data_IF_661094326951
#
_entry.id   IF_661094326951
#
_cell.length_a   1.000
_cell.length_b   1.000
_cell.length_c   1.000
_cell.angle_alpha   90.00
_cell.angle_beta   90.00
_cell.angle_gamma   90.00
#
_symmetry.space_group_name_H-M   'P 1'
#
loop_
_entity.id
_entity.type
_entity.pdbx_description
1 polymer ?
#
# COMPACT_ATOMS: atom_id res chain seq x y z
N UNK A 1 14.28 -4.72 17.02
CA UNK A 1 13.42 -4.25 17.74
C UNK A 1 12.97 -2.80 17.06
N UNK A 2 11.45 -2.48 16.95
CA UNK A 2 10.66 -1.15 16.39
C UNK A 2 10.74 -0.21 17.97
N UNK A 3 11.83 0.60 18.11
CA UNK A 3 11.56 1.53 19.05
C UNK A 3 9.99 2.31 19.43
N UNK A 4 9.77 1.83 20.67
CA UNK A 4 8.20 2.51 20.99
C UNK A 4 6.99 1.64 20.17
N UNK A 5 7.38 0.94 19.79
CA UNK A 5 5.94 -0.27 19.28
C UNK A 5 5.15 -0.22 20.14
N UNK A 6 5.52 -0.72 21.57
CA UNK A 6 4.39 -0.88 22.24
C UNK A 6 3.51 0.23 22.83
N UNK A 7 4.14 1.51 23.09
CA UNK A 7 3.56 2.80 23.13
C UNK A 7 2.48 3.04 22.49
N UNK A 8 3.04 2.87 20.92
CA UNK A 8 2.11 2.92 19.88
C UNK A 8 1.21 1.80 19.72
N UNK A 9 0.46 1.18 20.72
CA UNK A 9 -0.62 0.26 20.44
C UNK A 9 0.15 -0.97 19.17
N UNK A 10 1.32 -1.38 19.15
CA UNK A 10 1.84 -1.87 18.02
C UNK A 10 1.79 -1.68 16.92
N UNK A 11 1.66 -0.87 16.78
CA UNK A 11 1.24 -0.32 15.09
C UNK A 11 2.83 0.58 14.56
N UNK A 12 3.32 0.05 13.38
CA UNK A 12 4.75 0.05 13.21
C UNK A 12 5.30 0.65 11.74
N UNK A 13 3.75 0.79 11.10
CA UNK A 13 4.14 1.00 9.52
C UNK A 13 2.90 2.27 9.32
N UNK A 14 3.12 2.71 8.13
CA UNK A 14 1.95 3.57 8.00
C UNK A 14 2.05 3.24 6.44
N UNK A 15 0.65 2.90 5.74
CA UNK A 15 0.25 2.28 4.63
C UNK A 15 -0.10 4.03 3.54
N UNK A 16 0.36 4.94 3.00
CA UNK A 16 0.03 6.41 2.52
C UNK A 16 -0.20 5.74 0.32
N UNK A 17 -1.78 6.20 0.49
CA UNK A 17 -2.04 6.20 -1.00
C UNK A 17 -2.52 7.38 -1.07
N UNK A 18 -2.01 7.98 -2.45
CA UNK A 18 -2.07 9.22 -2.79
C UNK A 18 -3.06 8.76 -4.56
N UNK A 19 -4.08 9.64 -4.77
CA UNK A 19 -4.80 10.03 -5.86
C UNK A 19 -3.68 10.92 -6.32
N UNK A 20 -3.22 10.85 -7.72
CA UNK A 20 -2.13 11.72 -8.39
C UNK A 20 -2.92 12.54 -9.07
N UNK A 21 -4.14 12.59 -9.24
CA UNK A 21 -5.19 13.99 -9.54
C UNK A 21 -5.22 14.63 -8.70
N UNK A 22 -6.31 14.22 -7.78
CA UNK A 22 -6.53 15.07 -6.50
C UNK A 22 -5.70 15.83 -5.92
N UNK A 23 -4.65 14.54 -5.77
CA UNK A 23 -3.66 14.80 -4.67
C UNK A 23 -4.15 14.93 -3.56
N UNK A 24 -5.34 14.58 -3.17
CA UNK A 24 -5.89 13.87 -2.41
C UNK A 24 -5.29 12.26 -1.63
N UNK A 25 -4.54 12.41 -0.24
CA UNK A 25 -3.97 11.46 0.33
C UNK A 25 -4.75 10.66 2.03
N UNK A 26 -4.92 9.16 1.77
CA UNK A 26 -4.89 8.40 2.45
C UNK A 26 -3.78 7.80 3.18
N UNK A 27 -3.99 7.93 4.69
CA UNK A 27 -2.42 7.58 5.89
C UNK A 27 -3.15 6.31 6.65
N UNK A 28 -2.93 5.19 6.42
CA UNK A 28 -3.56 4.00 7.19
C UNK A 28 -2.49 3.67 8.13
N UNK A 29 -2.51 3.22 9.71
CA UNK A 29 -1.28 2.93 10.70
C UNK A 29 -1.73 1.25 10.73
N UNK A 30 -0.94 0.98 10.17
CA UNK A 30 -0.40 -0.87 10.14
C UNK A 30 0.27 -1.49 11.42
N UNK A 31 -0.11 -2.82 11.94
CA UNK A 31 1.12 -3.14 12.46
C UNK A 31 2.01 -3.93 12.06
N UNK A 32 1.56 -4.36 11.08
CA UNK A 32 2.92 -5.74 10.67
C UNK A 32 2.53 -5.42 9.06
N UNK A 33 3.53 -5.12 8.06
CA UNK A 33 3.90 -5.00 6.26
C UNK A 33 3.57 -6.55 5.97
N UNK A 34 2.47 -7.12 6.21
CA UNK A 34 2.38 -8.32 5.75
C UNK A 34 1.11 -8.25 4.84
N UNK A 35 2.04 -9.06 3.53
CA UNK A 35 0.74 -8.62 2.52
C UNK A 35 -0.90 -8.64 2.72
N UNK A 36 -1.54 -9.69 3.95
CA UNK A 36 -2.48 -9.89 4.09
C UNK A 36 -3.19 -8.57 4.77
N UNK A 37 -2.42 -8.06 5.85
CA UNK A 37 -2.50 -6.55 6.37
C UNK A 37 -2.46 -5.17 5.48
N UNK A 38 -1.30 -5.46 4.68
CA UNK A 38 -1.64 -4.19 3.22
C UNK A 38 -3.11 -4.36 2.48
N UNK A 39 -2.85 -5.74 2.35
CA UNK A 39 -4.72 -5.59 1.69
C UNK A 39 -5.67 -5.08 2.05
N UNK A 40 -6.01 -5.93 3.30
CA UNK A 40 -7.18 -5.30 4.21
C UNK A 40 -7.06 -3.64 4.58
N UNK A 41 -5.99 -3.16 4.67
CA UNK A 41 -6.17 -1.93 4.37
C UNK A 41 -5.89 -1.17 3.42
N UNK A 42 -5.48 -1.40 1.98
CA UNK A 42 -5.75 -0.98 0.70
C UNK A 42 -7.23 -0.97 0.84
N UNK A 43 -8.58 -2.63 1.12
CA UNK A 43 -9.48 -2.66 0.41
C UNK A 43 -10.22 -1.00 1.36
N UNK A 44 -10.23 -0.62 2.24
CA UNK A 44 -10.49 0.16 3.39
C UNK A 44 -10.40 1.53 2.02
N UNK A 45 -9.49 1.78 1.47
CA UNK A 45 -9.23 3.25 0.53
C UNK A 45 -9.85 2.74 -0.77
N UNK A 46 -9.68 1.85 -1.70
CA UNK A 46 -10.63 1.02 -2.65
C UNK A 46 -12.03 1.70 -2.04
N UNK A 47 -12.93 1.18 -0.96
CA UNK A 47 -14.26 1.24 -1.18
C UNK A 47 -14.39 2.77 -1.00
N UNK A 48 -13.70 3.27 -0.56
CA UNK A 48 -13.93 4.99 -0.95
C UNK A 48 -13.78 5.65 -2.15
N UNK A 49 -12.31 5.16 -2.65
CA UNK A 49 -12.39 5.26 -3.83
C UNK A 49 -11.55 4.23 -5.11
N UNK A 50 -12.00 4.21 -6.21
CA UNK A 50 -11.09 2.62 -7.11
C UNK A 50 -10.63 3.47 -7.99
N UNK A 51 -9.07 3.54 -8.42
CA UNK A 51 -8.77 3.71 -9.44
C UNK A 51 -9.17 2.93 -10.26
N UNK A 52 -8.80 3.01 -11.62
CA UNK A 52 -8.76 2.11 -13.02
C UNK A 52 -6.94 1.32 -12.74
N UNK A 53 -6.02 2.36 -12.65
CA UNK A 53 -4.57 2.06 -12.43
C UNK A 53 -3.60 2.48 -11.24
N UNK A 54 -3.38 1.25 -10.58
CA UNK A 54 -2.46 1.35 -9.59
C UNK A 54 -0.85 1.28 -9.37
N UNK A 55 0.15 1.95 -9.00
CA UNK A 55 1.09 2.00 -9.18
C UNK A 55 1.86 1.68 -8.07
N UNK A 56 2.48 0.92 -7.47
CA UNK A 56 2.95 0.50 -6.64
C UNK A 56 4.69 0.68 -6.12
N UNK A 57 5.74 0.51 -5.45
CA UNK A 57 6.92 0.12 -5.47
C UNK A 57 6.81 -1.50 -5.66
N UNK A 58 8.17 -1.78 -5.97
CA UNK A 58 8.36 -3.53 -6.11
C UNK A 58 8.24 -4.51 -5.11
N UNK A 59 7.76 -3.81 -4.43
CA UNK A 59 7.88 -4.66 -2.57
C UNK A 59 6.85 -5.64 -2.77
N UNK A 60 7.79 -6.73 -1.68
CA UNK A 60 6.39 -7.67 -1.89
C UNK A 60 5.52 -8.02 -0.69
N UNK A 61 5.01 -7.15 -0.14
CA UNK A 61 3.89 -6.58 0.21
C UNK A 61 2.85 -6.20 -0.86
N UNK A 62 3.11 -5.92 -1.79
CA UNK A 62 2.07 -5.34 -2.65
C UNK A 62 2.15 -6.39 -3.82
N UNK A 63 3.21 -7.51 -4.07
CA UNK A 63 2.78 -8.60 -5.51
C UNK A 63 2.63 -9.91 -4.45
N UNK A 64 1.87 -9.99 -3.57
CA UNK A 64 1.37 -11.15 -2.89
C UNK A 64 0.03 -11.55 -3.28
N UNK A 65 -0.39 -12.65 -3.21
CA UNK A 65 -1.74 -13.57 -4.04
C UNK A 65 -2.54 -12.71 -3.13
N UNK A 66 -3.04 -12.10 -1.97
CA UNK A 66 -3.82 -11.81 -1.07
C UNK A 66 -4.24 -9.96 -2.02
N UNK A 67 -3.15 -9.34 -2.44
CA UNK A 67 -3.33 -7.94 -3.40
C UNK A 67 -3.46 -8.44 -4.34
N UNK A 68 -2.96 -8.93 -5.32
CA UNK A 68 -3.94 -9.80 -6.50
C UNK A 68 -4.64 -9.87 -6.50
N UNK A 69 -5.31 -10.78 -5.31
CA UNK A 69 -6.65 -11.31 -5.62
C UNK A 69 -7.57 -9.61 -5.62
N UNK A 70 -7.42 -8.80 -4.25
CA UNK A 70 -8.00 -7.88 -4.37
C UNK A 70 -7.93 -7.13 -5.64
N UNK A 71 -6.82 -6.84 -6.50
CA UNK A 71 -6.69 -5.81 -7.73
C UNK A 71 -7.44 -6.38 -8.55
N UNK A 72 -7.73 -8.00 -9.15
CA UNK A 72 -8.94 -8.23 -9.21
C UNK A 72 -10.36 -8.30 -9.04
N UNK A 73 -10.77 -8.08 -8.11
CA UNK A 73 -11.71 -8.11 -7.54
C UNK A 73 -12.21 -6.61 -7.61
N UNK A 74 -11.62 -5.94 -7.80
CA UNK A 74 -11.76 -4.36 -8.21
C UNK A 74 -11.29 -3.91 -9.66
N UNK A 75 -10.78 -4.80 -10.38
CA UNK A 75 -10.89 -4.39 -11.40
C UNK A 75 -9.68 -3.28 -12.31
N UNK A 76 -8.87 -3.50 -10.98
CA UNK A 76 -7.56 -2.62 -11.03
C UNK A 76 -6.40 -2.90 -12.05
N UNK A 77 -5.80 -2.21 -12.78
CA UNK A 77 -4.56 -2.85 -13.52
C UNK A 77 -3.42 -2.40 -12.51
N UNK A 78 -2.80 -3.16 -11.58
CA UNK A 78 -1.59 -2.73 -11.15
C UNK A 78 -0.22 -3.22 -11.50
N UNK A 79 0.57 -2.36 -11.47
CA UNK A 79 2.12 -2.18 -11.84
C UNK A 79 3.14 -1.71 -10.66
N UNK A 80 3.91 -1.92 -11.28
CA UNK A 80 5.25 -1.21 -10.61
C UNK A 80 6.33 -0.09 -11.62
N UNK A 81 6.66 0.78 -11.26
CA UNK A 81 7.85 1.24 -12.37
C UNK A 81 9.42 1.11 -11.85
N UNK A 82 9.85 0.61 -12.50
CA UNK A 82 10.91 0.45 -12.67
C UNK A 82 12.06 1.66 -12.94
N UNK A 83 12.45 2.28 -12.33
CA UNK A 83 13.43 3.81 -12.33
C UNK A 83 14.91 3.11 -12.03
N UNK A 84 15.99 2.71 -13.39
CA UNK A 84 16.86 3.21 -12.88
C UNK A 84 17.36 4.20 -11.97
N UNK A 85 17.12 5.14 -12.22
CA UNK A 85 17.38 6.21 -11.42
C UNK A 85 17.02 5.88 -10.03
N UNK A 86 17.68 5.50 -9.08
CA UNK A 86 17.41 5.21 -7.82
C UNK A 86 18.63 5.88 -7.44
N UNK A 87 18.74 7.43 -7.58
CA UNK A 87 19.48 8.76 -7.52
C UNK A 87 20.17 8.27 -6.26
N UNK A 88 21.55 7.77 -5.83
CA UNK A 88 22.50 7.96 -4.22
C UNK A 88 22.25 9.23 -4.17
N UNK A 89 21.60 9.09 -2.77
CA UNK A 89 21.51 10.64 -2.00
C UNK A 89 21.33 9.51 -0.41
#
# INVERSE_FOLDING_TARGET
MIPYSKEDKGYKYILVVINCFSKFSWALPLKNKTGKEVSKAMETVLKQQTPKNLQTDARLEFFNQNFKNLMKQYYISHYNVFSEKKQQL
#
